data_IF_831469609315
#
_entry.id   IF_831469609315
#
_cell.length_a   1.000
_cell.length_b   1.000
_cell.length_c   1.000
_cell.angle_alpha   90.00
_cell.angle_beta   90.00
_cell.angle_gamma   90.00
#
_symmetry.space_group_name_H-M   'P 1'
#
loop_
_entity.id
_entity.type
_entity.pdbx_description
1 polymer ?
#
# COMPACT_ATOMS: atom_id res chain seq x y z
N UNK A 1 -9.77 25.58 8.43
CA UNK A 1 -10.46 25.28 9.80
C UNK A 1 -10.68 23.79 9.12
N UNK A 2 -10.30 23.21 10.14
CA UNK A 2 -10.62 21.47 9.61
C UNK A 2 -11.61 21.08 10.32
N UNK A 3 -13.08 20.65 10.49
CA UNK A 3 -13.99 20.00 11.22
C UNK A 3 -13.70 18.66 11.43
N UNK A 4 -13.72 18.08 12.54
CA UNK A 4 -14.11 16.44 12.63
C UNK A 4 -15.62 16.56 12.55
N UNK A 5 -16.30 15.13 11.60
CA UNK A 5 -17.38 15.23 11.80
C UNK A 5 -17.62 13.39 11.85
N UNK A 6 -18.22 13.34 13.37
CA UNK A 6 -18.75 12.01 13.30
C UNK A 6 -19.87 11.28 12.57
N UNK A 7 -19.87 10.49 12.16
CA UNK A 7 -20.94 10.21 10.50
C UNK A 7 -21.39 8.47 11.30
N UNK A 8 -22.74 8.33 10.64
CA UNK A 8 -23.29 6.41 11.14
C UNK A 8 -21.86 5.70 10.85
N UNK A 9 -22.19 4.75 11.95
CA UNK A 9 -21.35 3.70 12.91
C UNK A 9 -19.94 4.28 13.31
N UNK A 10 -19.89 5.41 13.80
CA UNK A 10 -19.08 5.60 14.79
C UNK A 10 -17.44 5.98 13.99
N UNK A 11 -17.24 6.31 13.04
CA UNK A 11 -16.49 6.68 11.88
C UNK A 11 -16.20 8.23 12.11
N UNK A 12 -14.81 8.52 12.84
CA UNK A 12 -14.66 10.13 12.42
C UNK A 12 -13.87 10.39 10.89
N UNK A 13 -14.30 11.32 10.41
CA UNK A 13 -14.04 11.95 9.29
C UNK A 13 -13.66 13.24 9.19
N UNK A 14 -12.64 13.74 8.85
CA UNK A 14 -12.57 15.32 8.73
C UNK A 14 -12.84 16.23 7.37
N UNK A 15 -13.32 17.14 7.50
CA UNK A 15 -13.89 17.72 6.77
C UNK A 15 -13.30 19.38 6.73
N UNK A 16 -11.98 19.60 5.60
CA UNK A 16 -11.19 20.75 5.37
C UNK A 16 -12.26 22.07 5.27
N UNK A 17 -12.57 23.39 6.16
CA UNK A 17 -13.51 24.13 5.85
C UNK A 17 -12.39 25.39 5.61
N UNK A 18 -12.43 26.16 4.46
CA UNK A 18 -12.00 27.54 4.08
C UNK A 18 -12.47 28.89 4.35
N UNK A 19 -12.38 29.59 4.83
CA UNK A 19 -13.18 31.16 4.81
C UNK A 19 -13.21 31.68 3.77
N UNK A 20 -14.36 31.67 2.65
CA UNK A 20 -14.57 32.82 2.04
C UNK A 20 -15.96 33.61 2.01
N UNK A 21 -15.43 34.91 1.93
CA UNK A 21 -16.05 35.70 1.75
C UNK A 21 -17.14 35.44 3.41
N UNK A 22 -16.46 35.51 4.17
CA UNK A 22 -16.90 35.11 5.86
C UNK A 22 -17.75 34.28 6.08
N UNK A 23 -17.86 33.09 5.27
CA UNK A 23 -18.47 31.98 5.05
C UNK A 23 -17.52 30.72 5.29
N UNK A 24 -17.89 29.84 6.34
CA UNK A 24 -17.15 28.42 5.92
C UNK A 24 -17.62 27.72 4.94
N UNK A 25 -16.63 27.48 4.30
CA UNK A 25 -17.14 26.22 3.03
C UNK A 25 -16.10 25.33 2.85
N UNK A 26 -16.55 24.09 1.99
CA UNK A 26 -16.21 23.02 2.12
C UNK A 26 -14.79 23.45 1.71
N UNK A 27 -13.36 22.77 1.71
CA UNK A 27 -11.94 23.53 0.59
C UNK A 27 -12.15 22.89 -0.25
N UNK A 28 -12.46 23.74 -1.30
CA UNK A 28 -12.31 23.48 -2.80
C UNK A 28 -10.73 23.05 -3.08
N UNK A 29 -10.84 22.58 -4.50
CA UNK A 29 -9.47 22.51 -5.45
C UNK A 29 -8.98 24.25 -5.69
N UNK A 30 -7.72 24.29 -5.10
CA UNK A 30 -7.09 25.24 -5.54
C UNK A 30 -7.44 26.90 -4.65
N UNK A 31 -8.07 26.64 -3.39
CA UNK A 31 -8.66 27.46 -2.55
C UNK A 31 -7.74 28.16 -1.57
N UNK A 32 -6.65 27.36 -1.28
CA UNK A 32 -5.58 27.49 -0.47
C UNK A 32 -5.43 27.33 0.93
N UNK A 33 -6.47 26.26 0.89
CA UNK A 33 -6.99 26.01 2.44
C UNK A 33 -5.95 24.55 2.32
N UNK A 34 -5.42 23.77 2.00
CA UNK A 34 -4.50 22.97 1.73
C UNK A 34 -3.09 23.38 1.80
N UNK A 35 -2.88 24.44 1.57
CA UNK A 35 -1.08 25.08 1.33
C UNK A 35 -1.20 25.85 2.99
N UNK A 36 -2.59 26.53 3.18
CA UNK A 36 -2.53 27.12 4.96
C UNK A 36 -2.29 25.93 5.75
N UNK A 37 -2.59 24.41 5.68
CA UNK A 37 -2.46 23.78 6.60
C UNK A 37 -0.68 22.97 6.42
N UNK A 38 -0.67 22.99 5.08
CA UNK A 38 1.03 22.36 5.27
C UNK A 38 2.02 24.06 5.36
N UNK A 39 1.41 25.06 5.42
CA UNK A 39 2.28 26.13 6.19
C UNK A 39 2.22 25.53 7.82
N UNK A 40 0.75 25.44 8.23
CA UNK A 40 1.30 25.34 9.96
C UNK A 40 1.76 24.05 10.15
N UNK A 41 2.34 22.81 9.66
CA UNK A 41 2.85 22.20 9.66
C UNK A 41 4.62 22.75 9.53
N UNK A 42 4.52 23.42 8.65
CA UNK A 42 5.85 24.17 8.35
C UNK A 42 6.28 24.44 9.73
N UNK A 43 5.66 25.47 9.96
CA UNK A 43 6.12 26.18 11.24
C UNK A 43 5.78 25.66 12.92
N UNK A 44 4.90 24.39 12.67
CA UNK A 44 4.88 23.43 14.00
C UNK A 44 3.84 24.47 15.03
N UNK A 45 2.80 24.92 14.34
CA UNK A 45 1.70 25.60 14.77
C UNK A 45 0.66 24.36 15.81
N UNK A 46 0.45 24.62 17.01
CA UNK A 46 -0.93 24.21 17.47
C UNK A 46 -1.74 24.91 17.16
N UNK A 47 -3.34 24.58 16.88
CA UNK A 47 -4.05 25.25 16.67
C UNK A 47 -5.85 24.45 17.33
N UNK A 48 -6.01 25.35 18.12
CA UNK A 48 -7.08 24.63 19.37
C UNK A 48 -8.42 24.86 18.41
N UNK A 49 -8.91 23.83 18.40
CA UNK A 49 -10.60 23.63 18.59
C UNK A 49 -11.34 24.84 18.77
N UNK A 50 -11.79 25.48 17.80
CA UNK A 50 -12.80 26.80 18.16
C UNK A 50 -14.21 25.95 19.42
N UNK A 51 -14.06 27.18 20.12
CA UNK A 51 -15.22 27.00 20.92
C UNK A 51 -16.76 27.19 19.87
N UNK A 52 -17.87 25.75 20.25
CA UNK A 52 -18.79 25.78 19.70
C UNK A 52 -19.56 26.81 19.76
N UNK A 53 -19.25 27.36 18.31
CA UNK A 53 -20.08 28.77 18.12
C UNK A 53 -21.92 28.65 18.39
N UNK A 54 -22.16 29.13 20.05
CA UNK A 54 -23.43 28.98 20.30
C UNK A 54 -23.92 29.56 21.74
N UNK A 55 -22.64 29.78 22.53
CA UNK A 55 -22.96 30.11 23.57
C UNK A 55 -22.70 31.73 23.70
N UNK A 56 -24.10 32.64 24.09
CA UNK A 56 -23.99 33.69 24.77
C UNK A 56 -22.95 34.35 25.45
N UNK A 57 -22.79 36.18 24.78
CA UNK A 57 -21.50 36.78 25.34
C UNK A 57 -21.60 36.88 26.92
N UNK A 58 -22.57 36.37 27.57
CA UNK A 58 -22.42 36.14 29.11
C UNK A 58 -21.40 34.72 29.78
N UNK A 59 -21.46 33.97 28.67
CA UNK A 59 -20.67 32.80 29.35
C UNK A 59 -18.94 32.68 29.14
N UNK A 60 -18.97 32.02 29.85
CA UNK A 60 -17.03 31.94 29.64
C UNK A 60 -16.55 31.29 28.45
N UNK A 61 -15.80 31.22 27.77
CA UNK A 61 -15.38 30.06 26.84
C UNK A 61 -15.57 28.81 27.46
N UNK A 62 -15.95 27.88 26.70
CA UNK A 62 -15.85 26.26 26.54
C UNK A 62 -14.55 25.95 26.62
N UNK A 63 -14.26 25.21 27.63
CA UNK A 63 -12.49 24.85 27.44
C UNK A 63 -12.34 24.10 26.34
N UNK A 64 -11.10 24.62 25.83
CA UNK A 64 -10.34 23.73 24.74
C UNK A 64 -10.01 22.32 24.63
N UNK A 65 -11.23 21.47 24.06
CA UNK A 65 -11.41 20.06 23.88
C UNK A 65 -10.48 19.20 23.33
N UNK A 66 -10.04 20.07 22.30
CA UNK A 66 -9.10 18.93 21.06
C UNK A 66 -7.99 20.25 20.21
N UNK A 67 -6.99 19.82 19.91
CA UNK A 67 -5.75 20.54 18.95
C UNK A 67 -5.75 20.09 17.99
N UNK A 68 -5.08 20.22 16.85
CA UNK A 68 -4.33 20.34 15.79
C UNK A 68 -2.92 20.29 16.31
N UNK A 69 -2.15 19.44 16.27
CA UNK A 69 -0.76 19.75 16.55
C UNK A 69 0.22 19.26 15.48
N UNK A 70 0.64 20.33 14.64
CA UNK A 70 1.24 20.38 13.12
C UNK A 70 2.91 20.11 13.86
N UNK A 71 4.18 19.37 13.11
CA UNK A 71 4.56 18.83 13.53
C UNK A 71 5.66 18.85 11.96
N UNK A 72 6.79 19.90 12.11
CA UNK A 72 7.51 19.84 10.87
C UNK A 72 8.83 18.16 10.78
N UNK A 73 9.35 17.69 9.92
CA UNK A 73 10.23 16.73 10.16
C UNK A 73 11.24 17.70 9.56
N UNK A 74 12.20 16.26 9.23
CA UNK A 74 13.53 16.93 9.12
C UNK A 74 13.96 17.34 7.94
N UNK A 75 13.29 16.58 6.95
CA UNK A 75 13.64 16.91 5.37
C UNK A 75 12.87 17.75 4.75
N UNK A 76 12.07 18.73 5.50
CA UNK A 76 11.06 19.78 5.17
C UNK A 76 11.78 20.38 4.63
N UNK A 77 13.24 21.00 5.06
CA UNK A 77 13.99 22.17 5.03
C UNK A 77 15.09 21.71 3.82
N UNK A 78 15.18 20.57 3.48
CA UNK A 78 15.92 20.11 2.39
C UNK A 78 14.74 20.47 0.98
N UNK A 79 13.40 19.70 1.15
CA UNK A 79 12.37 19.69 0.20
C UNK A 79 11.95 21.32 -0.08
N UNK A 80 11.87 22.06 0.73
CA UNK A 80 11.47 23.73 0.56
C UNK A 80 12.73 24.32 -0.05
N UNK A 81 13.73 24.05 -0.54
CA UNK A 81 14.78 24.98 -0.89
C UNK A 81 15.51 25.73 -0.30
N UNK A 82 15.48 25.73 1.00
CA UNK A 82 16.57 26.86 1.65
C UNK A 82 15.97 26.84 3.19
N UNK A 83 16.82 27.85 3.65
CA UNK A 83 16.74 28.16 5.27
C UNK A 83 15.45 28.44 5.64
N UNK A 84 14.54 28.83 4.87
CA UNK A 84 13.26 29.58 5.46
C UNK A 84 11.81 29.01 4.52
N UNK A 85 10.78 28.26 5.35
CA UNK A 85 10.13 27.25 4.36
C UNK A 85 9.12 28.36 3.28
N UNK A 86 9.26 28.38 2.24
CA UNK A 86 8.18 29.31 1.27
C UNK A 86 7.26 28.48 1.28
N UNK A 87 6.59 27.62 1.85
CA UNK A 87 5.52 26.89 1.20
C UNK A 87 4.46 27.90 0.97
N UNK A 88 4.16 28.70 1.83
CA UNK A 88 3.10 29.75 1.80
C UNK A 88 3.18 30.75 0.06
N UNK A 89 4.42 30.29 -0.24
CA UNK A 89 4.40 30.94 -1.77
C UNK A 89 3.82 29.66 -2.76
N UNK A 90 3.91 28.32 -2.54
CA UNK A 90 3.68 27.03 -3.05
C UNK A 90 2.64 27.34 -4.05
N UNK A 91 2.42 26.92 -5.35
CA UNK A 91 0.99 26.63 -5.87
C UNK A 91 0.56 25.32 -5.96
N UNK A 92 -0.83 25.46 -5.45
CA UNK A 92 -1.37 24.18 -5.48
C UNK A 92 -2.18 23.38 -6.80
N UNK A 93 -1.80 21.92 -6.13
CA UNK A 93 -3.03 21.66 -7.72
C UNK A 93 -4.00 20.00 -7.18
N UNK A 94 -4.73 19.65 -7.31
CA UNK A 94 -5.41 18.62 -7.18
C UNK A 94 -4.33 17.23 -7.87
N UNK A 95 -4.32 16.02 -6.78
CA UNK A 95 -3.90 14.81 -7.64
C UNK A 95 -4.87 13.73 -9.04
N UNK A 96 -6.32 13.88 -8.44
CA UNK A 96 -7.16 13.72 -9.25
C UNK A 96 -7.62 12.22 -8.92
N UNK A 97 -6.67 11.27 -8.39
CA UNK A 97 -6.90 10.15 -8.88
C UNK A 97 -6.76 8.99 -7.38
N UNK A 98 -6.83 10.22 -6.69
CA UNK A 98 -6.37 9.57 -4.84
C UNK A 98 -7.96 9.00 -4.12
N UNK A 99 -8.88 8.07 -4.34
CA UNK A 99 -10.17 7.29 -3.85
C UNK A 99 -9.95 7.04 -2.48
N UNK A 100 -9.00 6.47 -1.33
CA UNK A 100 -9.36 6.83 0.04
C UNK A 100 -8.71 8.05 0.80
N UNK A 101 -7.70 8.98 0.31
CA UNK A 101 -7.76 10.42 0.97
C UNK A 101 -7.75 11.52 -0.17
N UNK A 102 -7.58 12.59 0.31
CA UNK A 102 -7.45 13.97 -0.77
C UNK A 102 -6.31 14.08 -0.42
N UNK A 103 -5.44 14.25 -1.52
CA UNK A 103 -4.05 14.57 -2.07
C UNK A 103 -4.02 15.58 -2.46
N UNK A 104 -2.76 16.79 -2.35
CA UNK A 104 -2.79 18.30 -3.01
C UNK A 104 -1.07 17.97 -3.52
N UNK A 105 -1.00 18.44 -4.20
CA UNK A 105 0.65 18.58 -4.84
C UNK A 105 1.29 19.89 -4.73
N UNK A 106 2.06 20.35 -4.00
CA UNK A 106 2.89 22.00 -3.63
C UNK A 106 3.85 22.06 -4.34
N UNK A 107 3.96 23.20 -5.71
CA UNK A 107 5.25 23.34 -6.19
C UNK A 107 5.61 22.44 -6.90
N UNK A 108 4.96 20.70 -6.84
CA UNK A 108 5.61 19.94 -7.86
C UNK A 108 6.89 19.35 -6.46
N UNK A 109 6.89 19.75 -5.17
CA UNK A 109 8.24 19.19 -4.61
C UNK A 109 7.55 18.74 -3.18
N UNK A 110 6.24 18.65 -2.64
CA UNK A 110 5.74 18.23 -1.20
C UNK A 110 4.12 17.58 -2.17
N UNK A 111 3.62 16.51 -1.52
CA UNK A 111 2.72 16.30 -1.43
C UNK A 111 1.77 16.11 -0.14
N UNK A 112 0.67 16.80 0.28
CA UNK A 112 -0.29 16.69 1.36
C UNK A 112 -1.40 15.74 1.30
N UNK A 113 -1.02 14.37 2.00
CA UNK A 113 -1.71 13.51 2.18
C UNK A 113 -2.55 13.48 3.43
N UNK A 114 -4.64 13.81 3.52
CA UNK A 114 -5.10 13.98 4.20
C UNK A 114 -6.30 12.72 4.49
N UNK A 115 -6.17 12.03 5.33
CA UNK A 115 -6.94 10.95 5.65
C UNK A 115 -8.27 11.48 6.05
N UNK A 116 -9.30 10.84 5.05
CA UNK A 116 -10.51 10.88 5.42
C UNK A 116 -11.08 10.27 6.58
N UNK A 117 -10.56 9.32 6.86
CA UNK A 117 -11.48 8.42 8.26
C UNK A 117 -9.86 8.48 8.38
N UNK A 118 -10.23 8.94 10.05
CA UNK A 118 -9.77 8.69 11.38
C UNK A 118 -9.25 7.73 12.22
N UNK A 119 -8.23 7.07 12.98
CA UNK A 119 -8.38 6.36 13.46
C UNK A 119 -7.36 6.30 15.04
N UNK A 120 -8.15 6.00 16.21
CA UNK A 120 -7.03 6.43 17.20
C UNK A 120 -5.51 5.83 16.86
N UNK A 121 -4.26 6.91 17.48
CA UNK A 121 -3.13 6.31 17.21
C UNK A 121 -2.38 6.95 16.02
N UNK A 122 -1.16 6.51 16.09
CA UNK A 122 -0.24 6.72 14.59
C UNK A 122 -0.87 6.27 13.58
N UNK A 123 -0.97 6.84 12.18
CA UNK A 123 -1.88 5.86 11.00
C UNK A 123 -0.10 5.27 10.59
N UNK A 124 -0.20 4.07 10.33
CA UNK A 124 0.81 3.30 9.71
C UNK A 124 1.42 4.05 8.29
N UNK A 125 1.07 4.53 7.34
CA UNK A 125 1.87 5.25 6.63
C UNK A 125 2.57 6.14 7.62
N UNK A 126 2.05 6.76 8.40
CA UNK A 126 3.25 7.68 8.86
C UNK A 126 4.22 7.27 9.91
N UNK A 127 3.84 5.98 10.61
CA UNK A 127 4.66 5.21 11.51
C UNK A 127 6.07 4.61 10.36
N UNK A 128 5.47 3.87 9.62
CA UNK A 128 6.25 3.08 9.01
C UNK A 128 7.13 3.93 7.80
N UNK A 129 6.88 5.23 7.56
CA UNK A 129 7.67 5.86 6.75
C UNK A 129 8.95 6.81 7.67
N UNK A 130 8.33 7.18 8.59
CA UNK A 130 8.97 7.79 9.46
C UNK A 130 10.16 6.87 10.16
N UNK A 131 10.04 5.45 10.40
CA UNK A 131 10.73 4.49 10.51
C UNK A 131 11.84 4.20 9.46
N UNK A 132 11.46 3.83 8.25
CA UNK A 132 11.90 3.90 7.24
C UNK A 132 13.35 4.59 6.84
N UNK A 133 12.49 6.17 6.25
CA UNK A 133 13.14 7.21 6.03
C UNK A 133 14.08 7.99 7.06
N UNK A 134 13.56 8.07 8.29
CA UNK A 134 14.87 8.94 9.47
C UNK A 134 15.26 7.43 10.32
N UNK A 135 15.15 6.82 10.77
CA UNK A 135 15.40 5.95 11.39
C UNK A 135 16.45 4.48 10.95
N UNK A 136 16.04 4.24 9.57
CA UNK A 136 16.67 3.26 8.95
C UNK A 136 17.67 3.53 8.15
N UNK A 137 17.19 4.23 7.01
CA UNK A 137 18.09 5.21 6.11
C UNK A 137 17.50 4.62 4.94
N UNK A 138 15.98 4.29 4.75
CA UNK A 138 15.91 3.65 3.50
C UNK A 138 15.49 4.56 2.56
N UNK A 139 16.11 4.56 1.43
CA UNK A 139 15.72 5.69 0.64
C UNK A 139 14.92 5.40 -0.43
N UNK A 140 14.26 3.77 -0.55
CA UNK A 140 13.10 3.96 -1.64
C UNK A 140 11.83 4.43 -1.09
N UNK A 141 11.71 5.58 -0.01
CA UNK A 141 10.31 5.85 0.40
C UNK A 141 10.61 7.30 0.04
N UNK A 142 9.13 8.08 -0.16
CA UNK A 142 9.02 9.32 -0.27
C UNK A 142 9.22 9.88 1.42
N UNK A 143 10.32 11.36 1.17
CA UNK A 143 11.07 11.92 2.47
C UNK A 143 9.66 12.18 3.25
N UNK A 144 9.52 12.22 4.37
CA UNK A 144 8.56 12.64 5.27
C UNK A 144 8.70 14.43 5.54
N UNK A 145 7.95 15.25 5.00
CA UNK A 145 8.38 16.51 5.26
C UNK A 145 7.72 17.43 6.67
N UNK A 146 6.37 16.68 6.92
CA UNK A 146 5.56 16.75 8.26
C UNK A 146 4.46 16.14 8.30
N UNK A 147 3.44 16.19 9.56
CA UNK A 147 2.11 15.69 9.80
C UNK A 147 1.63 16.59 10.84
N UNK A 148 0.28 15.96 11.07
CA UNK A 148 -0.65 16.68 11.76
C UNK A 148 -1.45 15.56 12.50
N UNK A 149 -1.43 15.63 13.97
CA UNK A 149 -2.29 15.18 15.09
C UNK A 149 -3.29 15.93 15.57
N UNK A 150 -4.41 15.33 15.53
CA UNK A 150 -5.66 15.74 16.41
C UNK A 150 -5.32 15.04 17.61
N UNK A 151 -5.34 16.03 18.82
CA UNK A 151 -5.21 15.30 20.24
C UNK A 151 -6.58 15.88 21.12
N UNK A 152 -6.80 15.45 21.62
CA UNK A 152 -7.80 15.24 22.47
C UNK A 152 -8.13 14.74 23.63
N UNK A 153 -8.89 14.87 24.30
CA UNK A 153 -8.99 14.03 25.92
C UNK A 153 -8.69 12.60 25.75
N UNK A 154 -9.30 12.14 24.89
CA UNK A 154 -9.40 10.87 24.78
C UNK A 154 -8.15 10.17 24.21
N UNK A 155 -7.19 10.98 23.37
CA UNK A 155 -5.87 10.32 22.50
C UNK A 155 -5.80 11.29 21.35
N UNK A 156 -4.91 10.50 20.58
CA UNK A 156 -3.81 11.61 19.59
C UNK A 156 -4.44 10.47 18.49
N UNK A 157 -4.58 11.08 17.50
CA UNK A 157 -4.47 10.32 15.77
C UNK A 157 -4.27 11.62 14.71
N UNK A 158 -3.86 10.62 13.75
CA UNK A 158 -2.75 11.53 12.40
C UNK A 158 -3.95 11.96 11.76
N UNK A 159 -3.94 13.04 11.11
CA UNK A 159 -4.97 13.44 10.50
C UNK A 159 -4.95 13.88 8.79
N UNK A 160 -3.26 14.19 9.08
CA UNK A 160 -2.90 14.50 7.53
C UNK A 160 -1.01 14.40 7.42
N UNK A 161 -0.47 14.12 6.99
CA UNK A 161 0.87 13.85 6.32
C UNK A 161 1.47 14.88 5.25
N UNK A 162 2.68 15.05 4.79
CA UNK A 162 3.05 16.00 4.06
C UNK A 162 4.51 15.23 3.86
N UNK A 163 4.79 14.49 2.30
CA UNK A 163 5.74 14.30 2.02
C UNK A 163 6.34 14.94 0.81
N UNK A 164 7.65 14.12 0.27
CA UNK A 164 7.93 15.07 -0.91
C UNK A 164 7.70 14.15 -2.11
N UNK A 165 7.14 14.96 -2.96
CA UNK A 165 6.39 14.43 -4.36
C UNK A 165 7.96 14.48 -5.03
N UNK A 166 6.99 13.49 -6.22
CA UNK A 166 7.90 12.47 -7.26
C UNK A 166 7.56 13.09 -8.43
N UNK A 167 8.44 14.06 -8.63
CA UNK A 167 7.81 14.50 -10.67
C UNK A 167 8.34 13.53 -11.30
N UNK A 168 7.09 13.22 -12.07
CA UNK A 168 7.37 12.29 -13.30
C UNK A 168 7.50 11.06 -12.58
N UNK A 169 7.16 11.07 -11.50
CA UNK A 169 6.83 9.44 -11.30
C UNK A 169 5.51 9.06 -11.85
N UNK A 170 6.10 7.16 -12.24
CA UNK A 170 4.34 6.87 -13.03
C UNK A 170 4.33 5.62 -12.20
N UNK A 171 2.82 5.01 -11.70
CA UNK A 171 2.32 3.78 -11.38
C UNK A 171 3.61 2.77 -12.61
N UNK A 172 3.94 2.13 -11.56
CA UNK A 172 4.91 0.48 -11.54
C UNK A 172 3.92 -0.55 -12.65
N UNK A 173 2.83 -0.30 -12.01
CA UNK A 173 1.61 -1.82 -12.83
C UNK A 173 1.67 -1.15 -14.02
N UNK A 174 1.33 -0.16 -14.06
CA UNK A 174 0.54 0.81 -15.40
C UNK A 174 1.34 0.95 -16.55
N UNK A 175 3.11 1.18 -15.92
CA UNK A 175 4.12 1.83 -17.17
C UNK A 175 4.59 0.21 -17.25
N UNK A 176 4.84 -0.96 -16.22
CA UNK A 176 5.15 -2.76 -16.96
C UNK A 176 4.22 -2.86 -18.00
N UNK A 177 2.72 -2.78 -17.93
CA UNK A 177 1.90 -3.38 -18.52
C UNK A 177 2.26 -3.08 -19.65
N UNK A 178 2.32 -1.53 -19.83
CA UNK A 178 1.91 -1.07 -21.08
C UNK A 178 3.30 -1.68 -21.93
N UNK A 179 4.61 -1.36 -21.25
CA UNK A 179 5.98 -2.20 -21.76
C UNK A 179 6.02 -3.44 -21.92
N UNK A 180 5.03 -4.16 -21.24
CA UNK A 180 4.81 -5.78 -21.74
C UNK A 180 4.24 -5.76 -22.83
N UNK A 181 3.08 -4.70 -22.86
CA UNK A 181 2.34 -4.83 -24.12
C UNK A 181 3.18 -4.16 -25.70
N UNK A 182 4.01 -3.85 -25.23
CA UNK A 182 4.47 -3.39 -26.41
C UNK A 182 5.75 -4.35 -27.42
N UNK A 183 6.18 -5.20 -26.31
CA UNK A 183 6.85 -6.06 -26.29
C UNK A 183 6.58 -7.34 -27.04
N UNK A 184 5.19 -7.35 -26.58
CA UNK A 184 4.44 -8.50 -27.14
C UNK A 184 3.91 -8.31 -28.73
N UNK A 185 3.67 -7.00 -29.08
CA UNK A 185 4.03 -6.64 -30.18
C UNK A 185 4.32 -6.38 -31.11
N UNK A 186 5.80 -6.47 -31.06
CA UNK A 186 7.04 -6.43 -31.77
C UNK A 186 7.66 -7.56 -31.29
N UNK A 187 7.97 -7.87 -32.55
CA UNK A 187 8.74 -9.49 -32.85
C UNK A 187 10.05 -9.33 -33.21
N UNK A 188 10.95 -9.94 -31.86
CA UNK A 188 12.18 -10.11 -31.76
C UNK A 188 13.01 -8.56 -31.68
N UNK A 189 11.76 -7.59 -30.71
CA UNK A 189 12.66 -6.74 -29.77
C UNK A 189 13.55 -7.01 -28.72
N UNK A 190 12.87 -8.35 -28.06
CA UNK A 190 13.41 -8.55 -26.64
C UNK A 190 13.82 -9.86 -26.13
N UNK A 191 14.34 -10.11 -25.75
CA UNK A 191 14.53 -11.90 -24.85
C UNK A 191 14.01 -11.42 -24.08
N UNK A 192 13.47 -12.76 -23.53
CA UNK A 192 12.25 -13.31 -22.16
C UNK A 192 13.90 -12.62 -20.74
N UNK A 193 14.92 -13.14 -20.90
CA UNK A 193 15.96 -12.70 -19.83
C UNK A 193 16.05 -11.20 -19.57
N UNK A 194 16.28 -9.98 -20.80
CA UNK A 194 16.31 -8.94 -20.34
C UNK A 194 14.50 -8.39 -20.14
N UNK A 195 13.40 -8.76 -20.37
CA UNK A 195 12.38 -8.39 -20.26
C UNK A 195 12.47 -8.53 -18.27
N UNK A 196 12.70 -9.76 -17.72
CA UNK A 196 12.97 -10.38 -16.36
C UNK A 196 14.18 -9.38 -15.42
N UNK A 197 14.59 -8.38 -15.78
CA UNK A 197 15.58 -7.61 -15.16
C UNK A 197 14.78 -6.76 -14.66
N UNK A 198 13.81 -6.38 -14.90
CA UNK A 198 12.84 -5.98 -13.58
C UNK A 198 12.31 -6.21 -12.47
N UNK A 199 11.76 -7.06 -12.65
CA UNK A 199 11.53 -8.67 -11.72
C UNK A 199 12.49 -8.88 -10.88
N UNK A 200 14.19 -9.06 -11.54
CA UNK A 200 15.14 -8.75 -10.17
C UNK A 200 15.54 -7.70 -9.55
N UNK A 201 15.32 -6.64 -9.81
CA UNK A 201 15.71 -4.78 -9.57
C UNK A 201 14.00 -5.10 -8.18
N UNK A 202 12.85 -5.27 -8.77
CA UNK A 202 11.98 -5.38 -7.75
C UNK A 202 12.14 -6.26 -6.71
N UNK A 203 13.27 -7.61 -6.63
CA UNK A 203 13.08 -8.26 -5.89
C UNK A 203 14.20 -7.62 -4.82
N UNK A 204 15.14 -7.14 -5.36
CA UNK A 204 16.06 -6.57 -4.40
C UNK A 204 16.03 -5.18 -3.64
N UNK A 205 14.47 -4.36 -4.24
CA UNK A 205 13.99 -3.54 -3.53
C UNK A 205 13.23 -4.32 -2.67
N UNK A 206 12.37 -5.24 -2.27
CA UNK A 206 11.65 -5.61 -1.59
C UNK A 206 12.30 -6.42 -0.70
N UNK A 207 13.85 -6.91 -1.12
CA UNK A 207 14.81 -7.57 0.37
C UNK A 207 15.12 -6.18 0.75
N UNK A 208 15.42 -5.08 0.50
CA UNK A 208 15.96 -4.15 0.94
C UNK A 208 14.34 -3.68 2.14
N UNK A 209 13.41 -3.38 1.68
CA UNK A 209 12.42 -3.03 2.71
C UNK A 209 12.26 -3.67 3.56
N UNK A 210 12.00 -5.41 3.69
CA UNK A 210 12.01 -6.04 4.84
C UNK A 210 13.11 -6.14 5.55
N UNK A 211 14.53 -5.49 4.89
CA UNK A 211 15.42 -6.02 5.85
C UNK A 211 15.60 -5.51 6.77
N UNK A 212 15.16 -3.58 5.93
CA UNK A 212 14.83 -2.15 6.92
C UNK A 212 13.65 -2.47 8.00
N UNK A 213 12.89 -3.13 7.66
CA UNK A 213 11.64 -3.02 8.94
C UNK A 213 11.66 -4.13 9.75
N UNK A 214 13.46 -5.53 9.31
CA UNK A 214 13.21 -6.32 10.69
C UNK A 214 14.95 -5.53 11.55
N UNK A 215 15.58 -4.20 10.93
CA UNK A 215 16.68 -3.69 11.73
C UNK A 215 16.06 -3.54 13.15
N UNK A 216 14.64 -3.40 13.78
CA UNK A 216 14.16 -2.53 14.74
C UNK A 216 14.39 -3.24 15.78
N UNK A 217 16.32 -3.84 16.25
CA UNK A 217 16.40 -4.42 17.57
C UNK A 217 15.90 -3.48 18.80
N UNK A 218 15.40 -3.94 19.59
CA UNK A 218 15.18 -3.03 21.07
C UNK A 218 14.09 -2.19 21.05
N UNK A 219 13.63 -2.22 19.93
CA UNK A 219 11.99 -1.20 19.45
C UNK A 219 10.91 -1.85 19.71
N UNK A 220 10.12 -2.27 20.38
CA UNK A 220 9.17 -3.29 20.70
C UNK A 220 7.99 -3.33 19.54
N UNK A 221 7.73 -1.97 18.84
CA UNK A 221 6.86 -2.10 17.53
C UNK A 221 7.56 -2.57 16.20
N UNK A 222 8.99 -2.84 16.67
CA UNK A 222 9.82 -3.25 15.38
C UNK A 222 10.39 -4.37 15.57
N UNK A 223 10.57 -5.30 16.79
CA UNK A 223 11.40 -6.00 16.62
C UNK A 223 11.18 -7.51 16.29
N UNK A 224 11.76 -8.22 15.09
CA UNK A 224 11.34 -9.30 15.06
C UNK A 224 10.86 -10.43 15.96
N UNK A 225 9.92 -11.10 15.55
CA UNK A 225 9.17 -12.53 16.35
C UNK A 225 9.43 -13.75 15.88
N UNK A 226 9.50 -14.42 17.10
CA UNK A 226 9.31 -16.04 16.12
C UNK A 226 7.57 -16.30 16.15
N UNK A 227 6.86 -16.66 14.91
CA UNK A 227 5.71 -17.13 15.30
C UNK A 227 5.51 -18.75 16.19
N UNK A 228 4.11 -18.23 16.74
CA UNK A 228 3.55 -19.01 17.44
C UNK A 228 2.43 -19.82 17.13
N UNK A 229 2.14 -21.40 17.68
CA UNK A 229 1.02 -21.89 17.31
C UNK A 229 -0.05 -20.94 17.00
N UNK A 230 -0.84 -20.28 17.53
CA UNK A 230 -1.60 -19.28 17.96
C UNK A 230 -1.72 -18.06 16.69
N UNK A 231 -0.46 -18.01 15.81
CA UNK A 231 -0.36 -17.35 14.81
C UNK A 231 -0.74 -17.75 13.91
N UNK A 232 -0.44 -19.12 13.53
CA UNK A 232 0.02 -20.16 12.54
C UNK A 232 -1.53 -20.55 12.23
N UNK A 233 -2.30 -20.83 13.53
CA UNK A 233 -3.80 -20.83 13.39
C UNK A 233 -4.80 -19.96 13.12
N UNK A 234 -4.18 -18.46 13.54
CA UNK A 234 -4.91 -17.49 13.29
C UNK A 234 -4.81 -17.34 11.42
N UNK A 235 -3.95 -17.47 10.72
CA UNK A 235 -3.87 -17.51 9.41
C UNK A 235 -4.35 -18.63 8.46
N UNK A 236 -4.57 -19.66 9.42
CA UNK A 236 -5.47 -20.84 8.48
C UNK A 236 -7.18 -20.60 8.39
N UNK A 237 -7.30 -20.34 9.68
CA UNK A 237 -8.96 -19.47 9.84
C UNK A 237 -8.67 -18.13 8.75
N UNK A 238 -7.63 -17.83 8.83
CA UNK A 238 -8.56 -16.13 8.34
C UNK A 238 -8.23 -16.54 6.40
N UNK A 239 -7.39 -17.66 6.37
CA UNK A 239 -7.26 -17.91 4.50
C UNK A 239 -8.25 -18.63 4.38
N UNK A 240 -9.11 -19.55 4.95
CA UNK A 240 -10.24 -20.42 5.27
C UNK A 240 -11.39 -19.54 5.09
N UNK A 241 -11.33 -18.55 5.88
CA UNK A 241 -12.47 -17.87 5.71
C UNK A 241 -12.61 -16.76 4.66
N UNK A 242 -11.04 -16.45 3.99
CA UNK A 242 -11.42 -16.01 2.85
C UNK A 242 -11.78 -16.07 1.71
N UNK A 243 -11.20 -17.70 1.67
CA UNK A 243 -11.99 -18.63 0.63
C UNK A 243 -13.11 -18.56 0.19
N UNK A 244 -14.13 -18.66 1.60
CA UNK A 244 -15.44 -18.87 1.85
C UNK A 244 -16.35 -17.60 1.20
N UNK A 245 -15.34 -16.75 1.59
CA UNK A 245 -15.60 -15.29 1.04
C UNK A 245 -15.51 -14.87 -0.10
N UNK A 246 -14.81 -15.26 -0.48
CA UNK A 246 -14.43 -15.25 -2.28
C UNK A 246 -15.66 -16.14 -3.12
N UNK A 247 -15.75 -17.35 -2.71
CA UNK A 247 -16.86 -18.34 -3.03
C UNK A 247 -18.29 -17.78 -3.46
N UNK A 248 -18.94 -17.51 -2.01
CA UNK A 248 -20.12 -16.38 -1.91
C UNK A 248 -20.11 -15.17 -2.35
N UNK A 249 -19.21 -14.02 -3.28
CA UNK A 249 -19.03 -13.21 -3.52
C UNK A 249 -19.08 -13.50 -5.28
N UNK A 250 -18.67 -14.20 -5.65
CA UNK A 250 -18.52 -15.06 -7.13
C UNK A 250 -19.33 -15.57 -7.44
N UNK A 251 -20.31 -15.25 -8.52
CA UNK A 251 -21.63 -15.72 -8.86
C UNK A 251 -21.09 -16.33 -10.39
N UNK A 252 -22.09 -16.77 -11.43
CA UNK A 252 -22.13 -17.33 -12.58
C UNK A 252 -20.91 -18.51 -12.57
N UNK A 253 -20.58 -18.73 -14.18
CA UNK A 253 -19.63 -19.36 -14.20
C UNK A 253 -18.31 -19.39 -14.30
N UNK A 254 -17.96 -18.27 -14.01
CA UNK A 254 -16.48 -18.05 -12.99
C UNK A 254 -16.83 -18.49 -11.25
N UNK A 255 -17.83 -17.94 -10.59
CA UNK A 255 -17.98 -18.81 -9.14
C UNK A 255 -18.07 -20.14 -9.53
N UNK A 256 -18.96 -20.98 -10.18
CA UNK A 256 -18.53 -22.39 -10.76
C UNK A 256 -17.50 -22.77 -10.48
N UNK A 257 -16.91 -22.67 -11.33
CA UNK A 257 -15.10 -22.45 -11.42
C UNK A 257 -14.35 -22.87 -10.30
N UNK A 258 -14.54 -21.48 -9.77
CA UNK A 258 -13.89 -21.10 -8.40
C UNK A 258 -14.44 -22.55 -7.13
N UNK A 259 -15.35 -23.01 -6.94
CA UNK A 259 -16.38 -23.67 -6.53
C UNK A 259 -15.33 -24.90 -6.51
N UNK A 260 -15.16 -25.41 -7.96
CA UNK A 260 -14.47 -26.51 -7.87
C UNK A 260 -12.87 -26.84 -8.10
N UNK A 261 -12.49 -25.50 -7.89
CA UNK A 261 -11.06 -25.45 -7.40
C UNK A 261 -10.50 -25.42 -5.57
N UNK A 262 -11.94 -25.06 -4.83
CA UNK A 262 -11.68 -25.07 -3.31
C UNK A 262 -11.13 -26.19 -2.74
N UNK A 263 -11.65 -27.35 -2.93
CA UNK A 263 -10.74 -28.53 -2.52
C UNK A 263 -9.20 -28.56 -2.27
N UNK A 264 -8.81 -27.98 -3.65
CA UNK A 264 -7.33 -27.75 -3.72
C UNK A 264 -6.59 -27.07 -2.90
N UNK A 265 -7.15 -25.53 -3.52
CA UNK A 265 -7.31 -24.50 -2.59
C UNK A 265 -6.92 -24.64 -1.07
N UNK A 266 -8.29 -25.83 -0.68
CA UNK A 266 -8.04 -25.91 1.13
C UNK A 266 -7.26 -27.19 1.80
N UNK A 267 -6.48 -27.85 0.58
CA UNK A 267 -5.52 -28.99 0.75
C UNK A 267 -4.57 -28.04 1.10
N UNK A 268 -4.13 -26.43 0.03
CA UNK A 268 -2.87 -25.49 0.13
C UNK A 268 -2.60 -24.94 1.11
N UNK A 269 -3.85 -24.72 2.16
CA UNK A 269 -4.10 -23.57 3.18
C UNK A 269 -3.37 -24.56 4.66
N UNK A 270 -3.71 -25.69 3.90
CA UNK A 270 -3.05 -26.55 5.08
C UNK A 270 -1.83 -26.40 5.56
N UNK A 271 -0.88 -26.30 5.17
CA UNK A 271 0.91 -26.33 5.31
C UNK A 271 0.76 -24.66 6.60
N UNK A 272 -0.30 -23.87 7.29
CA UNK A 272 -0.30 -23.37 7.64
C UNK A 272 -0.67 -23.97 9.73
N UNK A 273 -0.76 -25.08 9.38
CA UNK A 273 -1.55 -26.40 10.28
C UNK A 273 -0.02 -26.50 10.64
N UNK A 274 0.84 -26.95 9.86
CA UNK A 274 2.25 -28.09 9.46
C UNK A 274 3.26 -27.06 8.88
N UNK A 275 4.02 -26.32 9.49
CA UNK A 275 5.03 -25.52 9.47
C UNK A 275 6.62 -26.53 9.79
N UNK A 276 7.37 -26.61 8.69
CA UNK A 276 8.45 -27.28 9.18
C UNK A 276 9.43 -26.90 10.36
N UNK A 277 9.61 -25.02 9.87
CA UNK A 277 9.96 -24.13 10.74
C UNK A 277 9.40 -23.22 11.37
N UNK A 278 10.48 -22.14 12.22
CA UNK A 278 9.52 -21.09 12.99
C UNK A 278 9.12 -19.99 11.90
N UNK A 279 8.49 -19.78 11.18
CA UNK A 279 8.72 -18.02 10.57
C UNK A 279 8.92 -17.09 11.46
N UNK A 280 9.55 -16.18 11.01
CA UNK A 280 10.12 -14.73 11.68
C UNK A 280 8.90 -13.97 11.67
N UNK A 281 8.74 -12.91 12.11
CA UNK A 281 7.77 -12.09 11.41
C UNK A 281 8.17 -10.75 12.49
N UNK A 282 8.05 -9.87 11.59
CA UNK A 282 8.36 -8.26 11.22
C UNK A 282 7.15 -7.20 11.20
N UNK A 283 7.63 -6.30 10.78
CA UNK A 283 6.34 -5.37 9.92
C UNK A 283 6.55 -5.62 8.62
N UNK A 284 5.63 -5.04 8.13
CA UNK A 284 5.50 -5.17 6.38
C UNK A 284 4.87 -4.16 5.99
N UNK A 285 4.65 -3.77 4.49
CA UNK A 285 4.09 -2.80 3.74
C UNK A 285 2.11 -2.97 4.54
N UNK A 286 1.85 -4.36 4.28
CA UNK A 286 0.77 -4.98 4.25
C UNK A 286 -0.50 -5.05 2.97
N UNK A 287 0.24 -4.27 2.15
CA UNK A 287 -0.67 -3.99 1.15
C UNK A 287 0.31 -4.00 -0.20
N UNK A 288 1.14 -4.76 -0.10
CA UNK A 288 2.20 -4.53 -1.07
C UNK A 288 1.83 -5.32 -2.27
N UNK A 289 2.02 -4.11 -3.65
CA UNK A 289 1.62 -4.38 -5.33
C UNK A 289 2.54 -3.75 -6.04
N UNK A 290 2.14 -3.99 -7.57
CA UNK A 290 3.42 -2.81 -8.40
C UNK A 290 2.47 -1.79 -8.36
N UNK A 291 1.04 -1.45 -7.89
CA UNK A 291 0.76 0.03 -8.01
C UNK A 291 0.92 0.46 -7.02
N UNK A 292 1.49 -0.29 -5.75
CA UNK A 292 2.25 0.47 -4.43
C UNK A 292 3.86 0.87 -4.95
N UNK A 293 3.97 0.80 -6.01
CA UNK A 293 5.55 1.11 -6.46
C UNK A 293 5.27 2.21 -7.16
N UNK A 294 6.31 3.46 -7.72
CA UNK A 294 6.48 4.45 -8.27
C UNK A 294 7.41 4.25 -8.99
N UNK A 295 7.63 4.11 -10.38
CA UNK A 295 8.30 4.14 -11.16
C UNK A 295 9.19 5.81 -11.78
N UNK A 296 10.37 5.91 -10.83
CA UNK A 296 10.95 7.29 -10.87
C UNK A 296 12.33 7.39 -12.34
N UNK A 297 12.88 8.42 -12.45
CA UNK A 297 13.78 8.78 -13.57
C UNK A 297 14.70 7.80 -12.68
N UNK A 298 14.97 7.99 -11.19
CA UNK A 298 16.30 7.46 -9.98
C UNK A 298 15.51 6.37 -9.48
N UNK A 299 14.72 5.60 -9.50
CA UNK A 299 14.61 4.12 -9.36
C UNK A 299 12.82 3.75 -8.59
N UNK A 300 12.81 2.88 -7.93
CA UNK A 300 11.64 3.21 -7.72
C UNK A 300 11.42 3.49 -6.06
N UNK A 301 10.32 4.06 -6.18
CA UNK A 301 9.94 4.68 -4.60
C UNK A 301 8.71 3.81 -4.38
N UNK A 302 8.11 3.02 -2.85
CA UNK A 302 7.44 2.56 -2.68
C UNK A 302 6.66 3.41 -1.21
N UNK A 303 5.45 3.85 -2.11
CA UNK A 303 3.98 4.51 -1.05
C UNK A 303 3.10 3.71 -0.38
N UNK A 304 2.19 4.14 -0.03
CA UNK A 304 1.06 3.79 1.02
C UNK A 304 1.30 2.75 1.52
N UNK A 305 1.65 2.82 3.27
CA UNK A 305 1.68 1.69 4.16
C UNK A 305 0.71 1.73 4.81
N UNK A 306 -0.54 2.27 4.54
CA UNK A 306 -1.96 1.98 5.54
C UNK A 306 -2.46 0.43 5.27
N UNK A 307 -1.88 -0.46 5.01
CA UNK A 307 -2.42 -1.86 4.47
C UNK A 307 -3.77 -1.74 4.09
N UNK A 308 -4.22 -3.23 3.77
CA UNK A 308 -5.05 -3.88 2.63
C UNK A 308 -6.68 -3.18 3.63
N UNK A 309 -7.53 -2.12 2.57
CA UNK A 309 -8.33 -1.18 2.94
C UNK A 309 -9.65 -1.70 3.77
N UNK A 310 -10.00 -3.49 2.79
CA UNK A 310 -10.88 -4.28 3.18
C UNK A 310 -10.97 -5.06 4.28
N UNK A 311 -9.62 -4.86 5.54
CA UNK A 311 -9.80 -5.64 6.45
C UNK A 311 -10.71 -5.06 7.35
N UNK A 312 -11.03 -5.80 8.37
CA UNK A 312 -11.68 -5.53 9.51
C UNK A 312 -11.12 -4.63 10.13
N UNK A 313 -11.93 -3.73 10.68
CA UNK A 313 -10.84 -2.11 11.24
C UNK A 313 -10.45 -2.71 13.18
N UNK A 314 -10.67 -4.13 13.14
CA UNK A 314 -10.00 -4.73 14.57
C UNK A 314 -8.73 -5.31 14.14
N UNK A 315 -8.42 -5.79 12.97
CA UNK A 315 -7.10 -6.49 12.43
C UNK A 315 -6.28 -5.24 12.38
N UNK A 316 -7.35 -4.00 11.47
CA UNK A 316 -6.53 -2.98 11.56
C UNK A 316 -6.04 -1.88 12.48
N UNK A 317 -6.31 -1.97 13.75
CA UNK A 317 -6.38 -1.43 14.73
C UNK A 317 -5.21 -2.22 15.49
N UNK A 318 -4.98 -3.38 15.38
CA UNK A 318 -3.68 -4.29 16.11
C UNK A 318 -2.82 -3.33 15.31
N UNK A 319 -1.99 -2.55 16.21
CA UNK A 319 -0.71 -1.76 16.16
C UNK A 319 0.33 -2.52 15.88
N UNK A 320 -0.04 -4.06 16.40
CA UNK A 320 0.66 -5.26 16.86
C UNK A 320 0.51 -6.09 16.04
N UNK A 321 -0.39 -6.25 14.99
CA UNK A 321 -0.70 -7.58 14.21
C UNK A 321 0.82 -7.66 13.27
N UNK A 322 1.46 -8.96 13.54
CA UNK A 322 2.75 -8.79 12.99
C UNK A 322 2.46 -9.53 11.64
N UNK A 323 2.09 -8.71 10.66
CA UNK A 323 1.97 -8.94 9.11
C UNK A 323 3.27 -9.24 8.75
N UNK A 324 3.38 -10.73 8.15
CA UNK A 324 4.59 -11.57 7.62
C UNK A 324 5.09 -10.94 6.09
N UNK A 325 6.42 -10.65 6.34
CA UNK A 325 7.29 -10.73 4.72
C UNK A 325 6.67 -11.34 3.72
N UNK A 326 6.69 -12.75 3.77
CA UNK A 326 5.78 -13.19 3.12
C UNK A 326 4.48 -13.14 2.25
N UNK A 327 3.32 -12.38 2.98
CA UNK A 327 1.92 -11.84 2.47
C UNK A 327 2.74 -10.54 1.14
N UNK A 328 3.47 -9.65 1.87
CA UNK A 328 4.07 -8.88 1.02
C UNK A 328 4.45 -9.29 -0.19
N UNK A 329 5.29 -10.26 0.02
CA UNK A 329 5.80 -10.96 -1.11
C UNK A 329 5.34 -12.09 -2.22
N UNK A 330 3.87 -12.67 -1.40
CA UNK A 330 2.89 -13.34 -2.27
C UNK A 330 2.38 -12.31 -3.00
N UNK A 331 1.86 -11.13 -2.61
CA UNK A 331 0.95 -10.05 -2.77
C UNK A 331 1.54 -9.35 -4.40
N UNK A 332 3.06 -9.24 -4.16
CA UNK A 332 4.39 -8.63 -5.51
C UNK A 332 4.28 -9.53 -6.50
N UNK A 333 4.34 -10.94 -6.04
CA UNK A 333 3.74 -12.13 -6.80
C UNK A 333 3.13 -12.48 -7.92
N UNK A 334 1.89 -12.29 -7.04
CA UNK A 334 0.41 -12.23 -7.37
C UNK A 334 0.02 -10.71 -8.44
N UNK A 335 0.91 -9.39 -7.70
CA UNK A 335 0.52 -8.27 -9.04
C UNK A 335 1.94 -8.53 -10.33
N UNK A 336 2.50 -9.23 -10.78
CA UNK A 336 3.62 -9.36 -11.33
C UNK A 336 3.15 -10.26 -12.26
N UNK A 337 2.13 -11.73 -11.69
CA UNK A 337 0.84 -12.34 -12.70
C UNK A 337 0.16 -11.75 -13.44
N UNK A 338 -0.48 -10.38 -12.67
CA UNK A 338 -1.72 -10.13 -12.63
C UNK A 338 -1.39 -9.04 -13.98
N UNK A 339 -0.07 -7.94 -13.68
CA UNK A 339 0.48 -7.40 -14.94
C UNK A 339 0.57 -8.24 -16.08
N UNK A 340 1.26 -9.19 -16.23
CA UNK A 340 1.78 -9.81 -17.23
C UNK A 340 0.64 -10.29 -18.09
N UNK A 341 -0.31 -10.70 -17.66
CA UNK A 341 -1.72 -11.20 -17.98
C UNK A 341 -2.31 -10.12 -18.62
N UNK A 342 -2.73 -8.57 -17.41
CA UNK A 342 -2.95 -7.84 -18.36
C UNK A 342 -2.49 -7.22 -19.64
N UNK A 343 -1.16 -7.37 -19.40
CA UNK A 343 -0.57 -6.97 -20.93
C UNK A 343 -0.74 -7.70 -22.33
N UNK A 344 -0.44 -8.65 -21.89
CA UNK A 344 -1.29 -9.82 -23.13
C UNK A 344 -2.77 -9.75 -23.71
N UNK A 345 -3.32 -9.53 -22.33
CA UNK A 345 -5.44 -9.24 -22.71
C UNK A 345 -4.99 -7.74 -23.65
N UNK A 346 -4.26 -6.88 -22.93
CA UNK A 346 -4.23 -5.31 -24.22
C UNK A 346 -3.85 -5.57 -25.28
N UNK A 347 -2.08 -6.67 -25.35
CA UNK A 347 -1.93 -6.64 -26.75
C UNK A 347 -2.92 -7.28 -27.54
N UNK A 348 -3.65 -8.35 -27.10
CA UNK A 348 -5.14 -8.88 -28.21
C UNK A 348 -5.55 -8.54 -28.65
N UNK A 349 -6.46 -7.17 -27.85
CA UNK A 349 -7.37 -6.17 -27.93
C UNK A 349 -6.63 -4.56 -28.70
N UNK A 350 -5.38 -4.68 -28.94
CA UNK A 350 -4.87 -3.37 -29.52
C UNK A 350 -4.62 -4.42 -30.80
N UNK A 351 -4.31 -5.77 -31.39
CA UNK A 351 -4.43 -6.41 -32.53
C UNK A 351 -6.04 -6.71 -33.14
N UNK A 352 -6.69 -6.96 -32.21
CA UNK A 352 -7.83 -7.19 -32.13
C UNK A 352 -8.09 -8.60 -33.11
N UNK A 353 -7.28 -9.28 -31.74
CA UNK A 353 -7.66 -10.85 -31.86
C UNK A 353 -5.82 -11.31 -31.06
N UNK A 354 -6.24 -12.50 -31.14
CA UNK A 354 -4.43 -13.10 -30.56
C UNK A 354 -3.78 -12.71 -31.79
N UNK A 355 -2.55 -12.73 -30.79
CA UNK A 355 -1.44 -12.25 -31.41
C UNK A 355 -0.68 -13.47 -31.44
N UNK A 356 -0.83 -14.09 -32.84
CA UNK A 356 -0.09 -15.45 -33.50
C UNK A 356 1.23 -16.05 -33.21
N UNK A 357 2.29 -14.62 -33.19
CA UNK A 357 3.40 -15.02 -32.97
C UNK A 357 3.78 -13.16 -32.12
N UNK A 358 4.10 -13.52 -31.01
CA UNK A 358 4.03 -12.51 -29.84
C UNK A 358 5.47 -12.40 -30.12
N UNK A 359 6.26 -11.27 -29.64
CA UNK A 359 7.66 -10.62 -29.50
C UNK A 359 8.28 -11.11 -28.42
N UNK A 360 7.13 -11.08 -27.01
CA UNK A 360 7.65 -11.76 -25.72
C UNK A 360 6.28 -13.07 -25.90
N UNK A 361 7.26 -14.16 -25.27
CA UNK A 361 6.21 -15.23 -24.87
C UNK A 361 5.53 -14.84 -23.04
N UNK A 362 4.41 -14.65 -22.99
CA UNK A 362 4.48 -13.87 -21.65
C UNK A 362 4.36 -15.30 -20.50
N UNK A 363 4.02 -16.57 -20.91
CA UNK A 363 3.89 -17.24 -19.64
C UNK A 363 5.47 -17.72 -19.34
N UNK A 364 6.76 -17.77 -20.19
CA UNK A 364 7.79 -17.64 -20.22
C UNK A 364 8.30 -16.45 -19.26
N UNK A 365 7.55 -15.44 -19.77
CA UNK A 365 8.37 -14.40 -18.37
C UNK A 365 7.81 -14.22 -17.35
N UNK A 366 6.90 -14.88 -17.05
CA UNK A 366 5.84 -14.81 -16.04
C UNK A 366 7.05 -15.88 -14.90
N UNK A 367 7.05 -17.41 -15.57
CA UNK A 367 7.89 -18.18 -15.12
C UNK A 367 9.41 -17.55 -14.62
N UNK A 368 9.84 -17.20 -15.33
CA UNK A 368 11.39 -16.82 -15.26
C UNK A 368 11.31 -15.58 -14.46
N UNK A 369 10.24 -14.28 -14.17
CA UNK A 369 10.12 -13.48 -13.63
C UNK A 369 9.93 -13.75 -11.94
N UNK A 370 9.14 -14.55 -11.66
CA UNK A 370 8.80 -15.24 -10.66
C UNK A 370 10.64 -15.84 -9.57
N UNK A 371 11.21 -16.10 -10.33
CA UNK A 371 12.55 -16.99 -10.56
C UNK A 371 13.68 -15.76 -10.08
N UNK A 372 13.51 -14.77 -10.95
CA UNK A 372 14.64 -13.54 -10.97
C UNK A 372 14.38 -12.86 -9.47
N UNK A 373 12.50 -12.73 -9.21
CA UNK A 373 12.12 -11.78 -8.43
C UNK A 373 12.79 -12.95 -7.16
N UNK A 374 12.71 -13.68 -6.73
CA UNK A 374 12.79 -14.52 -5.87
C UNK A 374 14.37 -14.78 -5.98
N UNK A 375 14.97 -14.97 -6.78
CA UNK A 375 16.64 -15.08 -6.03
C UNK A 375 17.14 -14.31 -5.67
N UNK A 376 17.26 -12.64 -6.47
CA UNK A 376 17.30 -11.05 -6.20
C UNK A 376 16.98 -11.01 -4.80
N UNK A 377 15.39 -11.30 -4.14
CA UNK A 377 15.34 -11.19 -2.74
C UNK A 377 16.18 -11.88 -1.87
N UNK A 378 16.29 -13.35 -2.24
CA UNK A 378 16.75 -14.03 -1.21
C UNK A 378 18.22 -13.79 -1.05
N UNK A 379 19.03 -12.84 -2.18
CA UNK A 379 20.42 -12.69 -2.10
C UNK A 379 19.99 -11.09 -1.72
N UNK A 380 19.27 -10.70 -2.32
CA UNK A 380 19.65 -9.26 -0.61
C UNK A 380 19.23 -9.30 0.33
N UNK A 381 18.21 -10.32 0.72
CA UNK A 381 18.02 -10.52 2.36
C UNK A 381 19.60 -11.17 3.14
N UNK A 382 20.20 -12.17 2.55
CA UNK A 382 21.48 -12.90 3.06
C UNK A 382 22.56 -11.76 2.75
N UNK A 383 22.47 -10.68 2.35
CA UNK A 383 23.60 -9.50 1.61
C UNK A 383 23.30 -8.76 2.70
N UNK A 384 22.25 -8.39 3.36
CA UNK A 384 21.63 -7.39 4.61
C UNK A 384 21.70 -8.37 5.98
N UNK A 385 22.34 -9.50 6.10
CA UNK A 385 21.94 -10.02 7.14
C UNK A 385 20.53 -10.08 7.76
N UNK A 386 19.64 -10.35 7.18
CA UNK A 386 18.01 -10.13 7.40
C UNK A 386 17.80 -11.33 7.79
N UNK A 387 16.82 -11.40 9.38
CA UNK A 387 16.85 -12.89 10.03
C UNK A 387 15.23 -13.36 9.29
N UNK A 388 15.35 -12.61 8.01
CA UNK A 388 13.74 -13.82 7.02
C UNK A 388 14.31 -14.76 6.31
N UNK A 389 13.55 -15.90 6.33
CA UNK A 389 13.54 -17.08 5.44
C UNK A 389 12.33 -17.14 5.16
N UNK A 390 12.36 -17.87 3.82
CA UNK A 390 11.48 -17.94 2.66
C UNK A 390 11.17 -19.01 2.48
N UNK A 391 10.42 -19.63 3.14
CA UNK A 391 9.42 -21.33 3.19
C UNK A 391 8.34 -20.89 2.14
N UNK A 392 8.66 -22.12 0.60
CA UNK A 392 8.15 -22.12 -0.27
C UNK A 392 6.81 -22.60 -0.58
N UNK A 393 6.61 -23.42 0.33
CA UNK A 393 4.98 -23.96 0.53
C UNK A 393 4.27 -23.00 1.76
N UNK A 394 4.86 -22.19 2.41
CA UNK A 394 3.76 -20.94 3.23
C UNK A 394 3.69 -19.83 2.24
N UNK A 395 4.41 -19.02 1.21
CA UNK A 395 5.06 -18.54 0.32
C UNK A 395 3.87 -18.79 -0.45
N UNK A 396 3.34 -20.35 -0.90
CA UNK A 396 2.38 -20.81 -1.82
C UNK A 396 1.09 -20.38 -1.47
N UNK A 397 1.05 -20.48 -0.36
CA UNK A 397 -0.20 -20.85 0.74
C UNK A 397 -0.91 -19.22 0.95
N UNK A 398 0.16 -18.64 0.59
CA UNK A 398 0.15 -17.35 1.07
C UNK A 398 -0.42 -16.15 -0.43
N UNK A 399 0.06 -16.76 -1.82
CA UNK A 399 -0.58 -16.59 -2.73
C UNK A 399 -2.18 -16.90 -3.03
N UNK A 400 -2.19 -18.11 -2.59
CA UNK A 400 -3.73 -18.65 -2.66
C UNK A 400 -4.65 -17.81 -1.74
N UNK A 401 -4.31 -17.34 -0.54
CA UNK A 401 -5.20 -16.69 0.33
C UNK A 401 -5.34 -14.75 -0.65
N UNK A 402 -4.33 -14.67 -0.61
CA UNK A 402 -4.12 -13.42 -1.61
C UNK A 402 -5.08 -13.53 -2.93
N UNK A 403 -4.94 -14.46 -3.76
CA UNK A 403 -5.96 -14.39 -5.07
C UNK A 403 -7.13 -14.51 -4.30
N UNK A 404 -7.43 -15.59 -3.67
CA UNK A 404 -8.84 -15.13 -3.00
C UNK A 404 -9.42 -13.76 -2.21
N UNK A 405 -8.28 -12.99 -1.74
CA UNK A 405 -9.04 -11.57 -1.77
C UNK A 405 -9.43 -10.93 -2.64
N UNK A 406 -8.40 -11.11 -4.12
CA UNK A 406 -8.46 -10.26 -5.72
C UNK A 406 -9.99 -10.61 -6.54
N UNK A 407 -10.48 -12.16 -5.90
CA UNK A 407 -11.94 -12.46 -6.23
C UNK A 407 -12.85 -11.16 -5.35
N UNK A 408 -12.89 -11.13 -3.94
CA UNK A 408 -13.71 -10.34 -3.68
C UNK A 408 -13.43 -8.88 -4.19
N UNK A 409 -12.37 -8.64 -4.31
CA UNK A 409 -11.83 -7.30 -4.79
C UNK A 409 -12.59 -6.72 -6.05
N UNK A 410 -12.40 -8.02 -6.88
CA UNK A 410 -13.34 -7.89 -8.42
C UNK A 410 -14.41 -7.93 -8.04
N UNK A 411 -15.37 -9.06 -7.68
CA UNK A 411 -16.53 -8.66 -7.46
C UNK A 411 -17.01 -7.93 -6.83
N UNK A 412 -16.94 -7.12 -5.90
CA UNK A 412 -17.34 -5.66 -5.21
C UNK A 412 -16.73 -4.58 -6.03
N UNK A 413 -16.02 -4.17 -6.80
CA UNK A 413 -15.53 -2.69 -7.34
C UNK A 413 -15.37 -2.95 -8.52
N UNK A 414 -14.45 -4.12 -9.50
CA UNK A 414 -14.21 -4.17 -10.79
C UNK A 414 -14.98 -5.63 -11.11
N UNK A 415 -16.02 -6.03 -11.32
CA UNK A 415 -16.37 -7.13 -11.96
C UNK A 415 -16.17 -7.50 -12.99
N UNK A 416 -16.07 -6.59 -14.20
CA UNK A 416 -14.84 -6.79 -15.54
C UNK A 416 -14.32 -7.15 -15.12
N UNK A 417 -13.24 -7.32 -14.36
CA UNK A 417 -11.90 -7.96 -14.11
C UNK A 417 -11.83 -9.20 -13.42
N UNK A 418 -12.76 -9.40 -13.16
CA UNK A 418 -12.83 -11.44 -12.69
C UNK A 418 -12.31 -12.32 -13.31
N UNK A 419 -11.97 -12.06 -14.75
CA UNK A 419 -10.83 -12.80 -15.59
C UNK A 419 -9.33 -12.96 -14.94
N UNK A 420 -9.01 -11.48 -14.15
CA UNK A 420 -7.71 -11.87 -14.37
C UNK A 420 -7.09 -12.33 -12.95
N UNK A 421 -8.16 -12.67 -11.66
CA UNK A 421 -8.19 -13.59 -10.54
C UNK A 421 -8.42 -14.80 -10.89
N UNK A 422 -9.35 -15.31 -11.69
CA UNK A 422 -9.82 -16.27 -12.25
C UNK A 422 -8.52 -17.33 -12.78
N UNK A 423 -8.09 -16.35 -13.75
CA UNK A 423 -6.85 -16.91 -14.76
C UNK A 423 -5.41 -16.89 -13.88
N UNK A 424 -5.21 -16.00 -12.61
CA UNK A 424 -4.21 -16.41 -11.69
C UNK A 424 -4.38 -17.91 -11.02
N UNK A 425 -5.36 -17.83 -10.58
CA UNK A 425 -6.40 -18.74 -9.41
C UNK A 425 -5.68 -20.20 -10.19
N UNK A 426 -6.41 -20.40 -11.99
CA UNK A 426 -5.75 -21.79 -12.53
C UNK A 426 -4.40 -21.77 -12.82
N UNK A 427 -3.41 -20.49 -12.70
CA UNK A 427 -2.14 -20.93 -12.92
C UNK A 427 -1.26 -21.53 -11.18
N UNK A 428 -1.90 -20.92 -10.36
CA UNK A 428 -1.61 -21.33 -9.26
C UNK A 428 -2.00 -22.82 -8.71
N UNK A 429 -3.60 -23.26 -9.44
CA UNK A 429 -3.47 -24.98 -9.05
C UNK A 429 -3.24 -25.92 -10.20
N UNK A 430 -2.44 -25.10 -11.44
CA UNK A 430 -1.74 -25.56 -11.93
C UNK A 430 -0.23 -26.43 -12.02
N UNK A 431 0.19 -25.05 -10.98
CA UNK A 431 1.62 -25.41 -10.69
C UNK A 431 1.57 -26.65 -9.56
N UNK A 432 2.62 -27.74 -9.65
CA UNK A 432 2.67 -28.41 -8.59
C UNK A 432 3.12 -28.05 -7.53
N UNK A 433 3.21 -28.20 -6.03
CA UNK A 433 3.50 -27.71 -5.16
C UNK A 433 4.88 -28.19 -5.01
N UNK A 434 6.07 -27.51 -5.17
CA UNK A 434 7.26 -28.28 -4.76
C UNK A 434 7.48 -29.37 -3.81
N UNK A 435 7.03 -29.58 -2.92
CA UNK A 435 6.75 -30.52 -1.76
C UNK A 435 6.33 -31.70 -1.92
N UNK A 436 5.11 -31.76 -2.58
CA UNK A 436 4.12 -32.36 -2.31
C UNK A 436 4.15 -33.17 -3.66
#
# INVERSE_FOLDING_TARGET
>A
MLAVVDVVDAARYILPLGEHDGRLQVAAEGDGTWRALAVAIAEGRTIPSLPRAAAPPSERPAPVTAALVCRPAAALRALGGGDAIEVAGMPERPVGADQSNTSVVLDERLILKVFRRIEPGLNPDLELNAWLAEEVGFEAVPRLAGFVELVTADGAATVALVQEYLPGAVDAYESTAERLTAWILAPGSVTVEYATEEAAVLGELTAYLHAALAAGRGQPDFEPREAGRDDLRAWHRAATAQLQRATDAVRGPEGEELRSMTPVIADELTVFEAVPGVPILTRVHGDYHLGQVLDTPDGYRIIDFEGEPTRPLEERRQRNSPLRDLRDLASMLRSIDHVGRSARRRAQQRRGGVVESPGLDIEAWLTRARERFLESYRRGLRARGAPIDVDVDLLRAFEFEKECYEFIYAATYLPAWLWAPLEGMRALVGERNPSR
#
